data_IF_850945026868
#
_entry.id   IF_850945026868
#
_cell.length_a   1.000
_cell.length_b   1.000
_cell.length_c   1.000
_cell.angle_alpha   90.00
_cell.angle_beta   90.00
_cell.angle_gamma   90.00
#
_symmetry.space_group_name_H-M   'P 1'
#
loop_
_entity.id
_entity.type
_entity.pdbx_description
1 polymer ?
#
# COMPACT_ATOMS: atom_id res chain seq x y z
N UNK A 1 -34.21 -39.03 46.29
CA UNK A 1 -34.84 -39.21 44.86
C UNK A 1 -33.38 -38.57 44.09
N UNK A 2 -33.01 -39.61 43.23
CA UNK A 2 -31.82 -38.97 42.59
C UNK A 2 -32.07 -38.15 41.56
N UNK A 3 -31.09 -36.71 41.50
CA UNK A 3 -30.98 -36.01 40.52
C UNK A 3 -30.83 -36.62 39.42
N UNK A 4 -31.63 -36.05 38.13
CA UNK A 4 -31.50 -36.36 36.63
C UNK A 4 -29.81 -35.61 35.95
N UNK A 5 -29.06 -36.62 35.82
CA UNK A 5 -28.00 -36.74 34.83
C UNK A 5 -28.29 -36.36 33.48
N UNK A 6 -28.41 -35.22 33.31
CA UNK A 6 -28.82 -34.49 31.81
C UNK A 6 -27.50 -34.88 31.12
N UNK A 7 -27.68 -36.10 30.21
CA UNK A 7 -26.97 -36.36 29.02
C UNK A 7 -27.30 -35.72 27.81
N UNK A 8 -26.46 -34.79 27.41
CA UNK A 8 -27.29 -34.02 26.42
C UNK A 8 -25.53 -32.63 26.64
N UNK A 9 -26.01 -32.01 24.88
CA UNK A 9 -24.53 -31.06 25.27
C UNK A 9 -25.03 -29.66 26.12
N UNK A 10 -23.89 -29.00 26.77
CA UNK A 10 -24.76 -27.81 27.76
C UNK A 10 -25.04 -26.70 26.90
N UNK A 11 -26.19 -26.31 27.90
CA UNK A 11 -26.76 -24.84 26.67
C UNK A 11 -25.61 -24.02 26.51
N UNK A 12 -25.81 -23.57 25.02
CA UNK A 12 -24.72 -22.13 24.64
C UNK A 12 -25.24 -21.38 25.31
N UNK A 13 -25.10 -20.86 26.59
CA UNK A 13 -25.17 -19.44 26.57
C UNK A 13 -24.81 -18.34 25.96
N UNK A 14 -25.33 -18.29 24.99
CA UNK A 14 -25.34 -17.19 23.75
C UNK A 14 -24.98 -15.60 23.79
N UNK A 15 -24.13 -15.67 25.30
CA UNK A 15 -23.86 -14.19 25.57
C UNK A 15 -22.38 -14.19 24.99
N UNK A 16 -22.65 -14.13 23.99
CA UNK A 16 -21.12 -13.71 22.83
C UNK A 16 -22.02 -12.26 22.28
N UNK A 17 -21.62 -11.41 23.17
CA UNK A 17 -21.28 -9.94 22.35
C UNK A 17 -20.77 -9.70 21.80
N UNK A 18 -19.70 -10.28 21.07
CA UNK A 18 -18.85 -9.71 19.85
C UNK A 18 -19.65 -9.75 18.63
N UNK A 19 -20.38 -8.51 18.14
CA UNK A 19 -20.87 -8.65 17.00
C UNK A 19 -19.76 -8.87 16.17
N UNK A 20 -20.14 -9.77 15.29
CA UNK A 20 -19.43 -10.18 14.06
C UNK A 20 -18.97 -9.14 12.97
N UNK A 21 -19.13 -7.72 13.24
CA UNK A 21 -19.53 -6.54 12.65
C UNK A 21 -17.75 -5.69 12.63
N UNK A 22 -17.54 -5.83 13.65
CA UNK A 22 -15.97 -5.16 14.14
C UNK A 22 -15.09 -5.70 12.96
N UNK A 23 -14.60 -4.07 11.80
CA UNK A 23 -13.94 -4.38 11.31
C UNK A 23 -12.51 -4.64 11.52
N UNK A 24 -12.05 -5.95 11.04
CA UNK A 24 -10.27 -6.30 11.17
C UNK A 24 -9.67 -4.91 11.47
N UNK A 25 -8.64 -5.39 11.87
CA UNK A 25 -7.83 -4.14 12.43
C UNK A 25 -6.72 -4.11 11.21
N UNK A 26 -6.42 -3.24 10.10
CA UNK A 26 -5.62 -2.63 9.13
C UNK A 26 -4.34 -2.86 9.35
N UNK A 27 -3.66 -4.16 9.40
CA UNK A 27 -2.70 -4.03 9.96
C UNK A 27 -1.67 -3.17 8.62
N UNK A 28 -0.75 -2.19 9.18
CA UNK A 28 -0.24 -1.29 8.30
C UNK A 28 1.38 -2.15 7.67
N UNK A 29 1.30 -2.38 6.74
CA UNK A 29 2.85 -3.12 6.27
C UNK A 29 3.98 -2.01 6.63
N UNK A 30 4.48 -2.46 7.07
CA UNK A 30 6.46 -1.40 7.46
C UNK A 30 6.50 -1.18 6.08
N UNK A 31 7.05 0.59 6.65
CA UNK A 31 7.18 1.55 5.44
C UNK A 31 8.17 1.01 4.71
N UNK A 32 9.16 0.36 4.97
CA UNK A 32 10.02 -0.54 3.87
C UNK A 32 9.67 -1.73 2.62
N UNK A 33 8.53 -2.14 3.50
CA UNK A 33 7.79 -3.06 2.47
C UNK A 33 7.25 -2.08 1.97
N UNK A 34 6.11 -1.45 2.20
CA UNK A 34 5.52 -0.72 1.08
C UNK A 34 6.40 0.12 -0.09
N UNK A 35 7.31 0.62 0.09
CA UNK A 35 8.16 1.09 -0.97
C UNK A 35 8.54 0.48 -1.47
N UNK A 36 9.08 -1.40 -1.17
CA UNK A 36 9.72 -1.85 -2.43
C UNK A 36 8.39 -2.30 -3.12
N UNK A 37 7.25 -2.63 -2.51
CA UNK A 37 6.20 -3.00 -2.76
C UNK A 37 5.83 -1.79 -4.10
N UNK A 38 5.53 -0.86 -3.75
CA UNK A 38 5.37 0.35 -5.02
C UNK A 38 6.40 0.37 -6.28
N UNK A 39 7.63 0.33 -5.53
CA UNK A 39 8.90 0.17 -6.87
C UNK A 39 8.46 -0.80 -7.31
N UNK A 40 8.57 -2.23 -6.99
CA UNK A 40 8.38 -3.08 -7.99
C UNK A 40 6.80 -3.16 -8.93
N UNK A 41 5.71 -2.39 -8.69
CA UNK A 41 4.87 -2.22 -9.64
C UNK A 41 5.26 -1.17 -10.17
N UNK A 42 5.73 0.02 -10.47
CA UNK A 42 6.88 0.64 -11.44
C UNK A 42 7.72 -0.21 -12.28
N UNK A 43 8.61 -0.53 -12.10
CA UNK A 43 9.72 -1.44 -12.08
C UNK A 43 8.74 -2.74 -13.38
N UNK A 44 8.27 -3.10 -13.20
CA UNK A 44 7.12 -3.97 -14.01
C UNK A 44 6.68 -3.27 -15.21
N UNK A 45 6.50 -1.86 -14.79
CA UNK A 45 5.97 -1.19 -16.66
C UNK A 45 7.05 -0.62 -17.01
N UNK A 46 7.37 0.23 -15.94
CA UNK A 46 8.83 1.42 -16.35
C UNK A 46 10.33 0.90 -15.56
N UNK A 47 10.94 0.31 -16.31
CA UNK A 47 12.21 -0.57 -15.70
C UNK A 47 12.96 1.12 -15.43
N UNK A 48 13.23 1.59 -15.99
CA UNK A 48 13.89 2.91 -16.42
C UNK A 48 13.72 4.03 -15.49
N UNK A 49 12.25 4.25 -15.25
CA UNK A 49 12.07 5.17 -14.38
C UNK A 49 12.27 4.49 -12.89
N UNK A 50 11.77 3.34 -12.35
CA UNK A 50 12.12 2.65 -11.57
C UNK A 50 13.82 2.68 -11.07
N UNK A 51 14.47 2.55 -12.10
CA UNK A 51 15.85 2.74 -11.70
C UNK A 51 16.17 4.28 -11.41
N UNK A 52 15.47 5.54 -12.19
CA UNK A 52 15.64 6.82 -12.15
C UNK A 52 15.64 7.07 -10.41
N UNK A 53 14.06 6.77 -10.12
CA UNK A 53 13.79 6.85 -8.69
C UNK A 53 14.71 6.36 -7.78
N UNK A 54 15.29 5.03 -7.88
CA UNK A 54 16.58 4.62 -6.68
C UNK A 54 17.41 5.53 -7.17
N UNK A 55 17.96 6.01 -7.82
CA UNK A 55 19.49 6.53 -8.09
C UNK A 55 19.10 8.55 -7.25
N UNK A 56 17.70 8.94 -7.21
CA UNK A 56 17.33 9.76 -6.41
C UNK A 56 16.80 9.72 -5.36
N UNK A 57 16.35 8.47 -4.76
CA UNK A 57 16.04 8.22 -3.54
C UNK A 57 16.42 8.77 -2.23
N UNK A 58 15.93 9.78 -1.55
CA UNK A 58 16.58 10.61 -0.56
C UNK A 58 16.97 11.78 -0.53
N UNK A 59 17.14 11.96 -1.99
CA UNK A 59 17.54 13.70 -2.47
C UNK A 59 16.08 14.09 -2.56
N UNK A 60 16.09 15.35 -1.98
CA UNK A 60 15.15 16.85 -2.22
C UNK A 60 14.48 16.55 -3.87
N UNK A 61 15.28 16.45 -4.78
CA UNK A 61 14.91 16.30 -6.30
C UNK A 61 13.71 15.14 -6.59
N UNK A 62 14.03 13.75 -5.80
CA UNK A 62 12.91 13.27 -5.74
C UNK A 62 11.76 13.36 -5.85
N UNK A 63 11.12 14.11 -4.76
CA UNK A 63 9.72 14.73 -5.14
C UNK A 63 9.49 15.21 -5.93
N UNK A 64 10.21 15.97 -6.39
CA UNK A 64 10.46 17.55 -7.79
C UNK A 64 9.97 16.52 -8.73
N UNK A 65 11.29 15.32 -9.14
CA UNK A 65 11.10 14.67 -9.96
C UNK A 65 10.06 13.26 -10.32
N UNK A 66 8.98 12.52 -8.79
CA UNK A 66 7.99 12.02 -8.99
C UNK A 66 6.86 13.00 -9.56
N UNK A 67 6.35 14.45 -8.70
CA UNK A 67 5.66 15.19 -9.15
C UNK A 67 5.51 15.77 -10.42
N UNK A 68 6.80 15.88 -11.61
CA UNK A 68 6.72 15.79 -12.84
C UNK A 68 6.49 14.62 -13.64
N UNK A 69 6.95 13.69 -13.24
CA UNK A 69 6.33 12.27 -14.21
C UNK A 69 4.89 12.09 -13.80
N UNK A 70 4.20 12.58 -12.72
CA UNK A 70 2.54 12.24 -12.73
C UNK A 70 2.14 13.49 -13.67
N UNK A 71 2.29 15.19 -13.60
CA UNK A 71 1.66 15.90 -14.78
C UNK A 71 1.95 15.85 -15.49
N UNK A 72 3.52 15.17 -16.26
CA UNK A 72 3.70 14.95 -17.52
C UNK A 72 2.88 13.96 -18.25
N UNK A 73 2.85 12.60 -17.50
CA UNK A 73 2.10 11.29 -18.05
C UNK A 73 3.15 10.30 -18.50
N UNK A 74 4.28 11.24 -18.26
CA UNK A 74 5.27 9.89 -19.71
C UNK A 74 6.98 10.41 -18.59
N UNK A 75 8.13 9.64 -19.29
CA UNK A 75 8.87 9.94 -18.90
C UNK A 75 9.65 10.61 -20.04
N UNK A 76 8.97 11.24 -20.72
CA UNK A 76 9.28 12.40 -21.99
C UNK A 76 10.18 11.77 -22.64
N UNK A 77 10.42 10.70 -23.20
CA UNK A 77 11.41 9.83 -24.11
C UNK A 77 10.60 9.36 -24.99
N UNK A 78 9.96 9.96 -26.04
CA UNK A 78 9.27 9.17 -27.28
C UNK A 78 8.02 9.65 -27.48
N UNK A 79 7.91 10.29 -28.53
CA UNK A 79 5.96 10.26 -28.80
C UNK A 79 5.31 9.04 -28.31
N UNK A 80 4.56 9.78 -27.47
CA UNK A 80 2.82 9.71 -27.01
C UNK A 80 2.78 10.17 -25.64
N UNK A 81 1.90 11.16 -25.67
CA UNK A 81 1.22 11.12 -24.23
C UNK A 81 0.24 10.29 -23.97
N UNK A 82 0.65 8.88 -23.49
CA UNK A 82 -0.18 7.62 -23.01
C UNK A 82 0.71 8.03 -21.31
N UNK A 83 -1.00 8.63 -20.70
CA UNK A 83 -0.68 8.61 -19.90
C UNK A 83 -0.40 7.16 -18.82
N UNK A 84 0.10 7.44 -17.20
CA UNK A 84 0.45 5.64 -16.55
C UNK A 84 -0.75 4.83 -16.83
N UNK A 85 -0.75 3.76 -16.67
CA UNK A 85 -1.41 3.25 -15.79
C UNK A 85 -1.83 3.52 -14.58
N UNK A 86 -3.20 3.06 -14.35
CA UNK A 86 -3.76 3.51 -12.84
C UNK A 86 -2.96 3.10 -11.51
N UNK A 87 -2.37 1.58 -11.94
CA UNK A 87 -1.18 0.81 -10.76
C UNK A 87 -0.29 2.04 -10.70
N UNK A 88 0.23 2.21 -11.78
CA UNK A 88 1.48 3.19 -11.83
C UNK A 88 1.37 4.33 -11.27
N UNK A 89 0.30 5.55 -11.46
CA UNK A 89 0.14 6.62 -11.34
C UNK A 89 -0.59 6.27 -9.56
N UNK A 90 -0.84 5.40 -9.21
CA UNK A 90 -1.21 4.88 -7.45
C UNK A 90 -0.03 4.75 -6.84
N UNK A 91 1.37 3.85 -7.74
CA UNK A 91 2.49 3.90 -7.00
C UNK A 91 3.41 5.16 -6.60
N UNK A 92 3.27 5.71 -7.50
CA UNK A 92 4.11 6.90 -7.91
C UNK A 92 3.59 7.79 -6.91
N UNK A 93 2.37 8.39 -6.62
CA UNK A 93 1.35 9.24 -5.48
C UNK A 93 1.92 8.58 -4.14
N UNK A 94 1.67 7.07 -3.86
CA UNK A 94 2.18 6.18 -2.53
C UNK A 94 3.76 6.83 -2.53
N UNK A 95 4.83 6.57 -3.55
CA UNK A 95 6.01 6.68 -2.82
C UNK A 95 6.43 8.21 -2.82
N UNK A 96 5.65 8.89 -3.39
CA UNK A 96 5.85 10.70 -3.09
C UNK A 96 5.19 10.66 -1.05
N UNK A 97 4.16 10.29 -1.41
CA UNK A 97 3.99 10.30 0.49
C UNK A 97 4.42 9.36 1.53
N UNK A 98 5.59 8.67 0.66
CA UNK A 98 6.30 7.82 1.55
C UNK A 98 7.83 8.29 1.63
N UNK A 99 8.11 9.02 1.05
CA UNK A 99 9.20 10.31 0.80
C UNK A 99 9.64 11.27 1.91
N UNK A 100 9.39 10.59 2.97
CA UNK A 100 9.54 11.67 4.26
C UNK A 100 10.82 12.20 4.04
N UNK A 101 11.86 12.94 3.68
CA UNK A 101 12.51 13.98 4.30
C UNK A 101 12.26 14.15 5.52
N UNK A 102 13.03 14.02 6.32
CA UNK A 102 12.27 14.03 7.92
C UNK A 102 13.10 15.67 8.09
N UNK A 103 11.73 16.50 7.87
CA UNK A 103 11.14 17.74 8.11
C UNK A 103 11.75 17.75 9.41
N UNK A 104 13.22 18.14 10.00
CA UNK A 104 13.97 18.68 11.35
C UNK A 104 13.15 19.89 11.56
#
# INVERSE_FOLDING_TARGET
MPEKKIIGFPDLNHSTEFPATRPMMLNELPRLARIDHEMAIIRAHHARIANAIEMFWGHKDCVEYLQQLILNGGDGFGKARVGFKHEVLSALINLTTLHEIRKN
#
